data_IF_866319923653
#
_entry.id   IF_866319923653
#
_cell.length_a   1.000
_cell.length_b   1.000
_cell.length_c   1.000
_cell.angle_alpha   90.00
_cell.angle_beta   90.00
_cell.angle_gamma   90.00
#
_symmetry.space_group_name_H-M   'P 1'
#
loop_
_entity.id
_entity.type
_entity.pdbx_description
1 polymer ?
2 polymer ?
3 non-polymer ?
4 non-polymer ?
5 non-polymer ?
6 non-polymer ?
7 non-polymer ?
8 non-polymer ?
9 non-polymer ?
10 water ?
#
# COMPACT_ATOMS: atom_id res chain seq x y z
N UNK A 1 10.61 -1.78 -16.26
CA UNK A 1 11.60 -0.74 -16.54
C UNK A 1 10.95 0.64 -16.52
N UNK A 2 9.62 0.66 -16.66
CA UNK A 2 8.86 1.90 -16.71
C UNK A 2 8.12 2.14 -15.38
N UNK A 3 8.45 1.36 -14.37
CA UNK A 3 7.68 1.42 -13.13
C UNK A 3 7.69 2.83 -12.51
N UNK A 4 6.61 3.16 -11.83
CA UNK A 4 6.58 4.34 -10.98
C UNK A 4 6.53 5.68 -11.69
N UNK A 5 6.31 5.67 -13.00
CA UNK A 5 6.10 6.89 -13.77
C UNK A 5 4.67 6.86 -14.29
N UNK A 6 3.84 7.77 -13.81
CA UNK A 6 2.40 7.72 -14.07
C UNK A 6 2.04 8.33 -15.41
N UNK A 7 1.25 7.59 -16.20
CA UNK A 7 0.84 8.11 -17.51
C UNK A 7 0.21 9.50 -17.46
N UNK A 8 -0.59 9.79 -16.44
CA UNK A 8 -1.32 11.05 -16.43
C UNK A 8 -0.60 12.16 -15.67
N UNK A 9 0.57 11.84 -15.11
CA UNK A 9 1.33 12.83 -14.35
C UNK A 9 2.77 12.94 -14.86
N UNK A 10 3.70 12.15 -14.33
CA UNK A 10 5.09 12.26 -14.79
C UNK A 10 5.24 12.22 -16.32
N UNK A 11 4.51 11.33 -16.97
CA UNK A 11 4.66 11.15 -18.41
C UNK A 11 4.15 12.34 -19.21
N UNK A 12 3.33 13.18 -18.58
CA UNK A 12 2.78 14.37 -19.22
C UNK A 12 3.32 15.66 -18.62
N UNK A 13 4.34 15.55 -17.77
CA UNK A 13 4.88 16.70 -17.04
C UNK A 13 3.83 17.44 -16.23
N UNK A 14 2.92 16.70 -15.58
CA UNK A 14 1.91 17.28 -14.73
C UNK A 14 2.12 16.81 -13.30
N UNK A 15 1.88 17.70 -12.35
CA UNK A 15 2.05 17.36 -10.94
C UNK A 15 0.70 17.18 -10.27
N UNK A 16 0.61 16.21 -9.37
CA UNK A 16 -0.64 16.03 -8.66
C UNK A 16 -0.72 17.08 -7.56
N UNK A 17 -1.88 17.16 -6.92
CA UNK A 17 -2.20 18.27 -6.05
C UNK A 17 -1.38 18.29 -4.75
N UNK A 18 -0.78 17.17 -4.35
CA UNK A 18 -0.03 17.16 -3.09
C UNK A 18 1.37 16.55 -3.11
N UNK A 19 1.89 16.18 -4.28
CA UNK A 19 3.21 15.57 -4.32
C UNK A 19 4.31 16.53 -3.87
N UNK A 20 4.08 17.83 -4.03
CA UNK A 20 5.07 18.80 -3.57
C UNK A 20 5.29 18.72 -2.07
N UNK A 21 4.25 18.31 -1.33
CA UNK A 21 4.40 18.14 0.12
C UNK A 21 5.43 17.07 0.43
N UNK A 22 5.48 16.04 -0.42
CA UNK A 22 6.46 14.98 -0.24
C UNK A 22 7.86 15.53 -0.51
N UNK A 23 8.01 16.24 -1.63
CA UNK A 23 9.30 16.75 -2.04
C UNK A 23 9.81 17.71 -0.98
N UNK A 24 8.92 18.58 -0.48
CA UNK A 24 9.30 19.56 0.50
C UNK A 24 9.72 18.93 1.84
N UNK A 25 9.19 17.75 2.15
CA UNK A 25 9.58 17.07 3.39
C UNK A 25 11.04 16.63 3.34
N UNK A 26 11.61 16.49 2.14
CA UNK A 26 13.01 16.18 2.04
C UNK A 26 13.85 17.38 2.42
N UNK A 27 13.30 18.57 2.27
CA UNK A 27 14.00 19.81 2.64
C UNK A 27 13.86 20.08 4.13
N UNK A 28 12.61 20.03 4.60
CA UNK A 28 12.24 20.50 5.94
C UNK A 28 12.03 19.43 7.00
N UNK A 29 11.90 18.17 6.59
CA UNK A 29 11.47 17.12 7.51
C UNK A 29 12.56 16.65 8.43
N UNK A 30 13.80 16.88 8.00
CA UNK A 30 15.00 16.59 8.78
C UNK A 30 15.94 17.77 8.64
N UNK B 1 -9.21 5.78 4.73
CA UNK B 1 -8.27 6.85 4.99
C UNK B 1 -8.96 7.95 5.80
N UNK B 2 -8.36 8.29 6.93
CA UNK B 2 -8.85 9.35 7.81
C UNK B 2 -8.10 10.65 7.51
N UNK B 3 -8.86 11.73 7.37
CA UNK B 3 -8.30 13.07 7.14
C UNK B 3 -7.48 13.18 5.83
N UNK B 4 -7.91 12.43 4.83
CA UNK B 4 -7.34 12.53 3.51
C UNK B 4 -8.23 13.34 2.59
N UNK B 5 -7.99 13.20 1.30
CA UNK B 5 -8.83 13.84 0.28
C UNK B 5 -9.04 12.91 -0.91
N UNK B 6 -9.93 13.28 -1.82
CA UNK B 6 -10.16 12.49 -3.02
C UNK B 6 -8.89 12.46 -3.87
N UNK B 7 -8.52 11.28 -4.32
CA UNK B 7 -7.44 11.14 -5.28
C UNK B 7 -7.86 11.80 -6.58
N UNK B 8 -6.88 12.30 -7.32
CA UNK B 8 -7.10 12.68 -8.70
C UNK B 8 -7.12 11.43 -9.57
N UNK B 9 -7.74 11.55 -10.73
CA UNK B 9 -7.78 10.45 -11.69
C UNK B 9 -6.36 10.05 -12.09
N UNK B 10 -6.07 8.75 -11.99
CA UNK B 10 -4.80 8.21 -12.40
C UNK B 10 -3.66 8.57 -11.47
N UNK B 11 -3.97 9.05 -10.26
CA UNK B 11 -2.95 9.51 -9.34
C UNK B 11 -2.17 8.35 -8.73
N UNK B 12 -2.82 7.18 -8.64
CA UNK B 12 -2.27 6.00 -8.00
C UNK B 12 -2.62 4.79 -8.89
N UNK B 13 -2.02 4.73 -10.08
CA UNK B 13 -2.48 3.73 -11.05
C UNK B 13 -2.02 2.30 -10.72
N UNK B 14 -1.22 2.16 -9.67
CA UNK B 14 -0.85 0.85 -9.13
C UNK B 14 -1.82 0.37 -8.05
N UNK B 15 -2.79 1.18 -7.68
CA UNK B 15 -3.79 0.80 -6.68
C UNK B 15 -4.59 -0.40 -7.12
N UNK B 16 -4.75 -1.37 -6.23
CA UNK B 16 -5.53 -2.56 -6.49
C UNK B 16 -6.51 -2.77 -5.34
N UNK B 17 -7.73 -3.14 -5.71
CA UNK B 17 -8.74 -3.53 -4.75
C UNK B 17 -8.81 -5.04 -4.68
N UNK B 18 -8.65 -5.59 -3.48
CA UNK B 18 -8.86 -7.01 -3.22
C UNK B 18 -10.31 -7.21 -2.82
N UNK B 19 -11.00 -8.06 -3.57
CA UNK B 19 -12.45 -8.17 -3.50
C UNK B 19 -12.86 -9.62 -3.21
N UNK B 20 -13.76 -9.79 -2.25
CA UNK B 20 -14.37 -11.09 -1.97
C UNK B 20 -15.44 -11.37 -3.02
N UNK B 21 -15.44 -12.57 -3.57
CA UNK B 21 -16.42 -12.93 -4.59
C UNK B 21 -17.81 -13.13 -4.05
N UNK B 22 -17.91 -13.72 -2.87
CA UNK B 22 -19.20 -14.20 -2.41
C UNK B 22 -19.20 -14.27 -0.90
N UNK B 23 -19.90 -13.33 -0.24
CA UNK B 23 -20.59 -12.19 -0.85
C UNK B 23 -19.63 -11.17 -1.40
N UNK B 24 -20.12 -10.32 -2.28
CA UNK B 24 -19.30 -9.31 -2.91
C UNK B 24 -18.93 -8.21 -1.92
N UNK B 25 -17.65 -8.05 -1.62
CA UNK B 25 -17.24 -6.96 -0.76
C UNK B 25 -15.75 -6.64 -0.82
N UNK B 26 -15.46 -5.37 -0.58
CA UNK B 26 -14.09 -4.91 -0.54
C UNK B 26 -13.41 -5.48 0.71
N UNK B 27 -12.28 -6.14 0.52
CA UNK B 27 -11.53 -6.70 1.65
C UNK B 27 -10.33 -5.88 2.08
N UNK B 28 -9.57 -5.41 1.09
CA UNK B 28 -8.27 -4.84 1.36
C UNK B 28 -7.81 -4.06 0.17
N UNK B 29 -6.79 -3.26 0.39
CA UNK B 29 -5.99 -2.72 -0.68
C UNK B 29 -4.88 -3.66 -1.08
N UNK B 30 -4.16 -3.29 -2.14
CA UNK B 30 -3.09 -4.07 -2.71
C UNK B 30 -2.44 -3.18 -3.76
N UNK B 31 -1.39 -3.67 -4.40
CA UNK B 31 -0.68 -2.84 -5.38
C UNK B 31 -0.16 -3.68 -6.52
N UNK B 32 -0.04 -3.06 -7.68
CA UNK B 32 0.41 -3.71 -8.89
C UNK B 32 1.90 -3.49 -9.02
N UNK B 33 2.69 -4.57 -9.02
CA UNK B 33 4.15 -4.43 -9.09
C UNK B 33 4.72 -4.92 -10.43
N UNK B 34 3.88 -5.55 -11.23
CA UNK B 34 4.23 -5.93 -12.60
C UNK B 34 2.93 -6.32 -13.30
N UNK B 35 3.01 -6.77 -14.54
CA UNK B 35 1.78 -7.08 -15.26
C UNK B 35 1.08 -8.33 -14.75
N UNK B 36 1.72 -9.15 -13.92
CA UNK B 36 0.95 -10.26 -13.36
C UNK B 36 1.19 -10.53 -11.88
N UNK B 37 1.82 -9.61 -11.18
CA UNK B 37 2.00 -9.78 -9.73
C UNK B 37 1.43 -8.61 -8.96
N UNK B 38 0.73 -8.96 -7.89
CA UNK B 38 0.11 -7.99 -6.99
C UNK B 38 0.59 -8.25 -5.56
N UNK B 39 0.89 -7.17 -4.86
CA UNK B 39 1.43 -7.19 -3.51
C UNK B 39 0.35 -6.75 -2.51
N UNK B 40 0.25 -7.46 -1.38
CA UNK B 40 -0.72 -7.08 -0.36
C UNK B 40 -0.18 -7.53 1.01
N UNK B 41 -1.01 -7.38 2.04
CA UNK B 41 -0.67 -7.84 3.37
C UNK B 41 -1.14 -9.29 3.56
N UNK B 42 -0.31 -10.09 4.21
CA UNK B 42 -0.68 -11.45 4.55
C UNK B 42 -2.00 -11.52 5.30
N UNK B 43 -2.26 -10.54 6.19
CA UNK B 43 -3.44 -10.65 7.06
C UNK B 43 -4.72 -10.46 6.26
N UNK B 44 -4.60 -9.95 5.03
CA UNK B 44 -5.76 -9.83 4.15
C UNK B 44 -6.22 -11.19 3.63
N UNK B 45 -5.32 -12.16 3.67
CA UNK B 45 -5.55 -13.49 3.10
C UNK B 45 -5.64 -14.56 4.17
N UNK B 46 -4.91 -14.36 5.27
CA UNK B 46 -4.75 -15.38 6.28
C UNK B 46 -4.73 -14.74 7.66
N UNK B 47 -5.77 -15.02 8.45
CA UNK B 47 -5.78 -14.58 9.83
C UNK B 47 -6.65 -15.55 10.59
N UNK B 48 -6.05 -16.66 11.02
CA UNK B 48 -6.76 -17.77 11.67
C UNK B 48 -7.64 -17.40 12.85
N UNK B 49 -7.29 -16.35 13.62
CA UNK B 49 -8.19 -16.05 14.75
C UNK B 49 -9.60 -15.72 14.29
N UNK B 50 -9.73 -15.25 13.05
CA UNK B 50 -11.04 -14.90 12.49
C UNK B 50 -11.45 -15.88 11.40
N UNK B 51 -10.93 -17.10 11.47
CA UNK B 51 -11.21 -18.14 10.48
C UNK B 51 -11.13 -17.59 9.06
N UNK B 52 -10.13 -16.74 8.84
CA UNK B 52 -9.85 -16.22 7.50
C UNK B 52 -8.68 -17.00 6.92
N UNK B 53 -8.91 -17.63 5.77
CA UNK B 53 -7.90 -18.41 5.09
C UNK B 53 -8.34 -18.61 3.66
N UNK B 54 -8.21 -17.57 2.86
CA UNK B 54 -8.78 -17.59 1.53
C UNK B 54 -8.02 -18.49 0.58
N UNK B 55 -8.76 -19.10 -0.33
CA UNK B 55 -8.17 -19.77 -1.47
C UNK B 55 -8.36 -18.84 -2.67
N UNK B 56 -7.65 -19.13 -3.75
CA UNK B 56 -7.58 -18.25 -4.91
C UNK B 56 -8.94 -18.01 -5.54
N UNK B 57 -9.78 -19.03 -5.56
CA UNK B 57 -11.06 -18.87 -6.25
C UNK B 57 -12.09 -18.14 -5.36
N UNK B 58 -11.69 -17.75 -4.15
CA UNK B 58 -12.55 -16.96 -3.28
C UNK B 58 -12.51 -15.46 -3.60
N UNK B 59 -11.54 -15.06 -4.42
CA UNK B 59 -11.17 -13.65 -4.53
C UNK B 59 -11.04 -13.15 -5.96
N UNK B 60 -11.11 -11.84 -6.11
CA UNK B 60 -10.82 -11.12 -7.35
C UNK B 60 -9.93 -9.94 -7.01
N UNK B 61 -9.20 -9.42 -7.99
CA UNK B 61 -8.63 -8.10 -7.83
C UNK B 61 -9.21 -7.18 -8.90
N UNK B 62 -9.38 -5.92 -8.54
CA UNK B 62 -9.89 -4.91 -9.46
C UNK B 62 -8.87 -3.81 -9.53
N UNK B 63 -8.44 -3.53 -10.75
CA UNK B 63 -7.30 -2.66 -11.01
C UNK B 63 -7.78 -1.49 -11.87
N UNK B 64 -7.22 -0.30 -11.66
CA UNK B 64 -7.58 0.86 -12.46
C UNK B 64 -8.78 1.63 -11.92
N UNK B 65 -9.19 1.32 -10.70
CA UNK B 65 -10.41 1.92 -10.18
C UNK B 65 -10.22 3.29 -9.55
N UNK B 66 -11.33 4.02 -9.51
CA UNK B 66 -11.41 5.30 -8.84
C UNK B 66 -12.61 5.27 -7.88
N UNK B 67 -13.81 5.07 -8.42
CA UNK B 67 -15.00 4.88 -7.59
C UNK B 67 -14.84 3.63 -6.73
N UNK B 68 -15.29 3.70 -5.48
CA UNK B 68 -15.28 2.55 -4.59
C UNK B 68 -16.24 1.46 -5.08
N UNK B 69 -17.40 1.87 -5.60
CA UNK B 69 -18.51 0.95 -5.81
C UNK B 69 -18.96 0.77 -7.26
N UNK B 70 -18.79 1.79 -8.10
CA UNK B 70 -19.27 1.71 -9.48
C UNK B 70 -18.41 0.76 -10.30
N UNK B 71 -19.04 0.00 -11.20
CA UNK B 71 -18.28 -0.73 -12.20
C UNK B 71 -17.83 0.25 -13.26
N UNK B 72 -16.52 0.42 -13.40
CA UNK B 72 -15.93 1.42 -14.27
C UNK B 72 -15.52 0.75 -15.57
N UNK B 73 -16.54 0.48 -16.39
CA UNK B 73 -16.38 -0.34 -17.59
C UNK B 73 -15.23 0.05 -18.49
N UNK B 74 -15.04 1.34 -18.70
CA UNK B 74 -14.01 1.76 -19.65
C UNK B 74 -12.59 1.84 -19.10
N UNK B 75 -12.42 1.64 -17.79
CA UNK B 75 -11.11 1.86 -17.19
C UNK B 75 -10.61 0.74 -16.29
N UNK B 76 -11.50 0.11 -15.53
CA UNK B 76 -11.02 -0.93 -14.63
C UNK B 76 -10.89 -2.28 -15.32
N UNK B 77 -9.99 -3.08 -14.76
CA UNK B 77 -9.79 -4.46 -15.16
C UNK B 77 -9.95 -5.37 -13.96
N UNK B 78 -10.72 -6.43 -14.14
CA UNK B 78 -10.96 -7.41 -13.10
C UNK B 78 -10.17 -8.66 -13.44
N UNK B 79 -9.38 -9.14 -12.50
CA UNK B 79 -8.49 -10.27 -12.73
C UNK B 79 -8.69 -11.34 -11.67
N UNK B 80 -8.53 -12.57 -12.12
CA UNK B 80 -8.53 -13.75 -11.26
C UNK B 80 -7.12 -14.06 -10.77
N UNK B 81 -7.06 -14.77 -9.65
CA UNK B 81 -5.81 -15.19 -9.02
C UNK B 81 -5.43 -16.61 -9.46
N UNK B 82 -4.20 -16.78 -9.93
CA UNK B 82 -3.60 -18.09 -10.17
C UNK B 82 -3.08 -18.74 -8.89
N UNK B 83 -2.41 -17.94 -8.05
CA UNK B 83 -1.78 -18.47 -6.85
C UNK B 83 -1.46 -17.36 -5.83
N UNK B 84 -1.68 -17.68 -4.56
CA UNK B 84 -1.33 -16.87 -3.39
C UNK B 84 -0.06 -17.42 -2.74
N UNK B 85 0.83 -16.50 -2.39
CA UNK B 85 2.07 -16.83 -1.68
C UNK B 85 2.16 -15.95 -0.46
N UNK B 86 2.19 -16.57 0.73
CA UNK B 86 2.25 -15.86 1.99
C UNK B 86 3.63 -16.10 2.58
N UNK B 87 4.25 -15.05 3.11
CA UNK B 87 5.55 -15.24 3.75
C UNK B 87 5.47 -16.37 4.77
N UNK B 88 6.41 -17.33 4.73
CA UNK B 88 6.34 -18.48 5.64
C UNK B 88 6.54 -18.11 7.12
N UNK B 89 7.15 -16.96 7.38
CA UNK B 89 7.38 -16.53 8.77
C UNK B 89 6.49 -15.34 9.16
N UNK B 90 5.40 -15.16 8.43
CA UNK B 90 4.34 -14.27 8.85
C UNK B 90 3.85 -14.65 10.24
N UNK B 91 3.97 -13.71 11.18
CA UNK B 91 3.72 -14.00 12.60
C UNK B 91 2.40 -13.40 13.07
N UNK B 92 1.30 -14.02 12.69
CA UNK B 92 -0.03 -13.51 13.04
C UNK B 92 -0.37 -13.70 14.51
N UNK B 93 0.31 -14.62 15.16
CA UNK B 93 -0.01 -14.95 16.55
C UNK B 93 0.50 -13.90 17.52
N UNK B 94 1.49 -13.12 17.10
CA UNK B 94 2.15 -12.20 18.02
C UNK B 94 2.06 -10.72 17.62
N UNK B 95 2.59 -10.36 16.44
CA UNK B 95 2.82 -8.96 16.10
C UNK B 95 2.63 -8.62 14.63
N UNK B 96 2.13 -9.57 13.84
CA UNK B 96 2.01 -9.40 12.38
C UNK B 96 3.37 -9.10 11.72
N UNK B 97 4.44 -9.60 12.30
CA UNK B 97 5.75 -9.52 11.65
C UNK B 97 5.70 -10.20 10.28
N UNK B 98 6.38 -9.60 9.30
CA UNK B 98 6.42 -10.12 7.94
C UNK B 98 5.01 -10.25 7.35
N UNK B 99 4.22 -9.19 7.47
CA UNK B 99 2.84 -9.14 6.99
C UNK B 99 2.85 -8.80 5.51
N UNK B 100 3.07 -9.83 4.70
CA UNK B 100 3.26 -9.66 3.27
C UNK B 100 2.81 -10.91 2.53
N UNK B 101 2.19 -10.67 1.37
CA UNK B 101 1.77 -11.73 0.49
C UNK B 101 1.84 -11.25 -0.96
N UNK B 102 2.06 -12.20 -1.85
CA UNK B 102 2.01 -11.96 -3.28
C UNK B 102 0.89 -12.75 -3.89
N UNK B 103 0.31 -12.19 -4.96
CA UNK B 103 -0.71 -12.88 -5.74
C UNK B 103 -0.34 -12.80 -7.21
N UNK B 104 -0.25 -13.96 -7.86
CA UNK B 104 0.02 -14.03 -9.27
C UNK B 104 -1.33 -14.11 -9.97
N UNK B 105 -1.51 -13.26 -10.98
CA UNK B 105 -2.77 -13.21 -11.74
C UNK B 105 -2.82 -14.29 -12.82
N UNK B 106 -4.04 -14.67 -13.18
CA UNK B 106 -4.22 -15.73 -14.18
C UNK B 106 -3.74 -15.34 -15.57
N UNK B 107 -3.78 -14.06 -15.89
CA UNK B 107 -3.18 -13.55 -17.12
C UNK B 107 -2.67 -12.15 -16.89
N UNK B 108 -1.68 -11.74 -17.70
CA UNK B 108 -1.11 -10.40 -17.54
C UNK B 108 -2.17 -9.36 -17.80
N UNK B 109 -2.10 -8.26 -17.06
CA UNK B 109 -3.00 -7.13 -17.25
C UNK B 109 -2.35 -6.12 -18.19
N UNK B 110 -3.14 -5.56 -19.09
CA UNK B 110 -2.65 -4.51 -19.97
C UNK B 110 -2.58 -3.20 -19.20
N UNK B 111 -1.43 -2.54 -19.31
CA UNK B 111 -1.26 -1.23 -18.73
C UNK B 111 -2.02 -0.19 -19.55
N UNK B 112 -2.35 0.92 -18.90
CA UNK B 112 -3.15 1.96 -19.52
C UNK B 112 -2.86 3.26 -18.76
N UNK B 113 -3.57 4.33 -19.09
CA UNK B 113 -3.45 5.56 -18.31
C UNK B 113 -3.81 5.37 -16.83
N UNK B 114 -4.59 4.33 -16.54
CA UNK B 114 -5.15 4.10 -15.20
C UNK B 114 -4.53 2.90 -14.47
N UNK B 115 -3.69 2.15 -15.17
CA UNK B 115 -3.14 0.90 -14.68
C UNK B 115 -1.66 0.87 -15.02
N UNK B 116 -0.84 0.90 -13.99
CA UNK B 116 0.60 1.00 -14.19
C UNK B 116 1.30 0.60 -12.89
N UNK B 117 2.40 -0.17 -12.99
CA UNK B 117 3.04 -0.68 -11.78
C UNK B 117 3.91 0.33 -11.02
N UNK B 118 3.98 0.14 -9.71
CA UNK B 118 4.84 0.90 -8.84
C UNK B 118 6.20 0.22 -8.78
N UNK B 119 7.24 0.99 -8.50
CA UNK B 119 8.58 0.41 -8.30
C UNK B 119 8.76 -0.11 -6.89
N UNK B 120 9.62 -1.12 -6.75
CA UNK B 120 10.05 -1.55 -5.42
C UNK B 120 11.46 -1.01 -5.16
N UNK B 121 11.72 -0.57 -3.92
CA UNK B 121 12.99 0.08 -3.62
C UNK B 121 14.18 -0.86 -3.61
N UNK B 122 15.30 -0.35 -4.14
CA UNK B 122 16.62 -0.90 -3.93
C UNK B 122 17.15 -0.44 -2.56
N UNK B 123 18.28 -1.02 -2.16
CA UNK B 123 18.85 -0.78 -0.84
C UNK B 123 19.14 0.69 -0.60
N UNK B 124 19.75 1.35 -1.56
CA UNK B 124 20.14 2.74 -1.33
C UNK B 124 18.93 3.66 -1.33
N UNK B 125 17.95 3.40 -2.17
CA UNK B 125 16.72 4.18 -2.14
C UNK B 125 16.06 4.05 -0.78
N UNK B 126 15.97 2.83 -0.26
CA UNK B 126 15.40 2.64 1.07
C UNK B 126 16.20 3.36 2.15
N UNK B 127 17.52 3.27 2.11
CA UNK B 127 18.33 3.93 3.11
C UNK B 127 18.15 5.45 3.10
N UNK B 128 18.10 6.00 1.89
CA UNK B 128 17.97 7.44 1.71
C UNK B 128 16.60 7.97 2.08
N UNK B 129 15.55 7.24 1.70
CA UNK B 129 14.20 7.78 1.84
C UNK B 129 13.48 7.40 3.10
N UNK B 130 13.76 6.22 3.66
CA UNK B 130 13.00 5.81 4.83
C UNK B 130 13.69 6.38 6.07
N UNK B 131 13.47 7.67 6.26
CA UNK B 131 14.02 8.42 7.38
C UNK B 131 12.92 9.23 8.06
N UNK B 132 12.99 9.29 9.38
CA UNK B 132 12.00 10.04 10.16
C UNK B 132 11.90 11.47 9.66
N UNK B 133 10.67 11.92 9.48
CA UNK B 133 10.38 13.26 9.03
C UNK B 133 10.09 13.36 7.54
N UNK B 134 10.59 12.43 6.76
CA UNK B 134 10.26 12.39 5.33
C UNK B 134 8.86 11.80 5.19
N UNK B 135 8.09 12.32 4.23
CA UNK B 135 6.70 11.90 4.07
C UNK B 135 6.51 10.92 2.91
N UNK B 136 5.64 9.94 3.15
CA UNK B 136 5.09 9.13 2.09
C UNK B 136 3.61 9.29 1.99
N UNK B 137 3.01 8.45 1.16
CA UNK B 137 1.61 8.58 0.77
C UNK B 137 0.89 7.27 0.86
N UNK B 138 -0.28 7.31 1.49
CA UNK B 138 -1.13 6.15 1.66
C UNK B 138 -2.43 6.41 0.91
N UNK B 139 -2.92 5.37 0.22
CA UNK B 139 -4.16 5.47 -0.55
C UNK B 139 -5.03 4.26 -0.27
N UNK B 140 -6.33 4.46 -0.36
CA UNK B 140 -7.27 3.35 -0.21
C UNK B 140 -8.71 3.79 -0.16
N UNK B 141 -9.59 2.80 -0.09
CA UNK B 141 -11.03 2.99 -0.05
C UNK B 141 -11.61 2.63 1.32
N UNK B 142 -10.74 2.55 2.30
CA UNK B 142 -11.14 2.22 3.65
C UNK B 142 -11.94 3.33 4.32
N UNK B 143 -12.36 3.07 5.54
CA UNK B 143 -13.25 3.98 6.24
C UNK B 143 -12.63 5.35 6.50
N UNK B 144 -13.49 6.35 6.58
CA UNK B 144 -13.09 7.74 6.79
C UNK B 144 -12.83 8.06 8.26
N UNK B 145 -13.32 7.22 9.16
CA UNK B 145 -13.16 7.43 10.60
C UNK B 145 -13.20 6.08 11.31
N UNK B 146 -12.59 5.99 12.50
CA UNK B 146 -12.57 4.75 13.27
C UNK B 146 -13.99 4.27 13.61
N UNK B 155 -19.74 5.63 6.56
CA UNK B 155 -18.42 6.20 6.80
C UNK B 155 -17.42 5.79 5.73
N UNK B 156 -17.92 5.55 4.52
CA UNK B 156 -17.10 5.05 3.43
C UNK B 156 -17.00 6.08 2.31
N UNK B 157 -15.83 6.17 1.67
CA UNK B 157 -15.69 7.20 0.63
C UNK B 157 -16.33 6.79 -0.67
N UNK B 158 -16.73 7.79 -1.45
CA UNK B 158 -17.23 7.58 -2.78
C UNK B 158 -16.09 7.19 -3.75
N UNK B 159 -14.91 7.79 -3.56
CA UNK B 159 -13.79 7.53 -4.44
C UNK B 159 -12.51 7.33 -3.64
N UNK B 160 -11.49 6.84 -4.32
CA UNK B 160 -10.18 6.59 -3.72
C UNK B 160 -9.70 7.80 -2.93
N UNK B 161 -9.20 7.57 -1.72
CA UNK B 161 -8.67 8.61 -0.87
C UNK B 161 -7.16 8.55 -0.77
N UNK B 162 -6.57 9.69 -0.49
CA UNK B 162 -5.13 9.85 -0.39
C UNK B 162 -4.78 10.70 0.83
N UNK B 163 -3.70 10.34 1.53
CA UNK B 163 -3.15 11.19 2.57
C UNK B 163 -1.64 11.02 2.60
N UNK B 164 -0.94 12.09 2.90
CA UNK B 164 0.52 12.05 3.03
C UNK B 164 0.85 12.09 4.51
N UNK B 165 1.80 11.25 4.93
CA UNK B 165 2.14 11.11 6.34
C UNK B 165 3.65 10.96 6.52
N UNK B 166 4.17 11.53 7.62
CA UNK B 166 5.60 11.41 7.87
C UNK B 166 5.99 10.12 8.55
N UNK B 167 7.16 9.61 8.16
CA UNK B 167 7.77 8.48 8.84
C UNK B 167 8.21 8.93 10.24
N UNK B 168 8.04 8.04 11.21
CA UNK B 168 8.28 8.34 12.62
C UNK B 168 9.51 7.60 13.13
N UNK B 169 10.24 8.25 14.03
CA UNK B 169 11.42 7.69 14.69
C UNK B 169 11.08 6.38 15.36
N UNK B 170 11.94 5.39 15.21
CA UNK B 170 11.64 4.05 15.74
C UNK B 170 11.35 4.05 17.26
N UNK B 171 12.13 4.80 18.07
CA UNK B 171 11.79 4.78 19.50
C UNK B 171 10.39 5.31 19.79
N UNK B 172 9.92 6.28 19.01
CA UNK B 172 8.56 6.79 19.21
C UNK B 172 7.54 5.72 18.81
N UNK B 173 7.77 5.05 17.69
CA UNK B 173 6.93 3.93 17.29
C UNK B 173 6.87 2.89 18.40
N UNK B 174 8.03 2.50 18.93
CA UNK B 174 8.10 1.46 19.96
C UNK B 174 7.35 1.87 21.22
N UNK B 175 7.52 3.12 21.64
CA UNK B 175 6.91 3.57 22.87
C UNK B 175 5.40 3.77 22.74
N UNK B 176 4.88 3.80 21.52
CA UNK B 176 3.45 4.06 21.28
C UNK B 176 2.57 2.83 21.45
N UNK B 177 3.16 1.65 21.59
CA UNK B 177 2.41 0.40 21.56
C UNK B 177 3.08 -0.63 22.44
N UNK B 178 2.31 -1.60 22.92
CA UNK B 178 2.87 -2.70 23.67
C UNK B 178 3.19 -3.88 22.79
N UNK B 179 2.79 -3.80 21.52
CA UNK B 179 3.12 -4.84 20.58
C UNK B 179 4.63 -4.85 20.37
N UNK B 180 5.19 -6.04 20.24
CA UNK B 180 6.61 -6.18 19.97
C UNK B 180 6.91 -5.87 18.51
N UNK B 181 7.40 -4.67 18.24
CA UNK B 181 7.74 -4.19 16.90
C UNK B 181 9.04 -4.84 16.44
N UNK B 182 9.21 -4.99 15.14
CA UNK B 182 10.45 -5.52 14.57
C UNK B 182 10.96 -4.60 13.48
N UNK B 183 12.16 -4.91 12.99
CA UNK B 183 12.76 -4.12 11.94
C UNK B 183 12.10 -4.37 10.59
N UNK B 184 11.16 -5.32 10.54
CA UNK B 184 10.38 -5.52 9.32
C UNK B 184 9.12 -4.67 9.24
N UNK B 185 9.00 -3.72 10.17
CA UNK B 185 7.91 -2.77 10.23
C UNK B 185 8.49 -1.40 10.41
N UNK B 186 7.75 -0.40 9.95
CA UNK B 186 8.01 0.98 10.34
C UNK B 186 6.67 1.63 10.66
N UNK B 187 6.71 2.78 11.32
CA UNK B 187 5.46 3.47 11.58
C UNK B 187 5.48 4.87 11.02
N UNK B 188 4.28 5.41 10.80
CA UNK B 188 4.13 6.72 10.18
C UNK B 188 2.86 7.35 10.70
N UNK B 189 2.85 8.68 10.65
CA UNK B 189 1.73 9.48 11.12
C UNK B 189 2.26 10.68 11.88
N UNK B 190 1.39 11.67 12.11
CA UNK B 190 1.77 12.86 12.86
C UNK B 190 1.76 12.58 14.35
N UNK B 191 2.65 13.28 15.04
CA UNK B 191 2.68 13.29 16.49
C UNK B 191 1.68 14.31 16.98
N UNK B 192 1.18 14.14 18.22
CA UNK B 192 0.31 15.18 18.78
C UNK B 192 0.90 16.57 18.69
N UNK B 193 2.20 16.71 18.96
CA UNK B 193 2.81 18.05 18.98
C UNK B 193 2.93 18.67 17.59
N UNK B 194 2.61 17.91 16.54
CA UNK B 194 2.65 18.46 15.19
C UNK B 194 1.30 19.04 14.75
N UNK B 195 0.26 18.73 15.49
CA UNK B 195 -1.03 19.34 15.25
C UNK B 195 -1.60 19.15 13.85
N UNK B 196 -1.35 17.99 13.26
CA UNK B 196 -1.98 17.57 12.01
C UNK B 196 -2.44 16.11 12.20
N UNK B 197 -3.31 15.65 11.32
CA UNK B 197 -3.93 14.34 11.48
C UNK B 197 -3.86 13.53 10.21
N UNK B 198 -4.27 12.26 10.30
CA UNK B 198 -4.31 11.39 9.14
C UNK B 198 -3.85 9.99 9.47
N UNK B 199 -4.50 8.99 8.86
CA UNK B 199 -4.14 7.59 9.09
C UNK B 199 -4.85 6.72 8.06
N UNK B 200 -4.38 5.49 7.95
CA UNK B 200 -5.14 4.41 7.32
C UNK B 200 -6.26 3.97 8.27
N UNK B 201 -7.27 3.33 7.72
CA UNK B 201 -8.35 2.80 8.55
C UNK B 201 -8.96 1.58 7.88
N UNK B 202 -9.97 0.99 8.51
CA UNK B 202 -10.52 -0.28 8.09
C UNK B 202 -10.81 -0.34 6.59
N UNK B 203 -10.19 -1.29 5.91
CA UNK B 203 -10.33 -1.43 4.45
C UNK B 203 -9.12 -0.96 3.66
N UNK B 204 -8.25 -0.17 4.29
CA UNK B 204 -7.03 0.32 3.64
C UNK B 204 -5.88 -0.66 3.73
N UNK B 205 -5.94 -1.59 4.68
CA UNK B 205 -4.81 -2.45 4.89
C UNK B 205 -4.55 -3.32 3.65
N UNK B 206 -3.29 -3.67 3.48
CA UNK B 206 -2.81 -4.32 2.28
C UNK B 206 -2.38 -3.36 1.19
N UNK B 207 -2.88 -2.12 1.24
CA UNK B 207 -2.52 -1.10 0.28
C UNK B 207 -1.14 -0.50 0.45
N UNK B 208 -0.76 0.41 -0.47
CA UNK B 208 0.62 0.88 -0.51
C UNK B 208 0.90 2.19 0.23
N UNK B 209 2.07 2.24 0.86
CA UNK B 209 2.72 3.46 1.33
C UNK B 209 3.83 3.72 0.34
N UNK B 210 3.70 4.81 -0.42
CA UNK B 210 4.64 5.10 -1.48
C UNK B 210 5.38 6.40 -1.22
N UNK B 211 6.55 6.52 -1.84
CA UNK B 211 7.34 7.72 -1.79
C UNK B 211 7.80 8.05 -3.19
N UNK B 212 7.86 9.34 -3.51
CA UNK B 212 8.38 9.77 -4.81
C UNK B 212 9.87 10.09 -4.65
N UNK B 213 10.69 9.34 -5.37
CA UNK B 213 12.13 9.50 -5.25
C UNK B 213 12.58 10.82 -5.85
N UNK B 214 13.36 11.61 -5.10
CA UNK B 214 13.94 12.84 -5.63
C UNK B 214 15.09 12.54 -6.58
N UNK B 215 15.58 11.31 -6.58
CA UNK B 215 16.73 10.96 -7.39
C UNK B 215 16.36 10.67 -8.84
N UNK B 216 15.18 10.06 -9.05
CA UNK B 216 14.77 9.69 -10.41
C UNK B 216 13.30 9.96 -10.75
N UNK B 217 12.61 10.65 -9.86
CA UNK B 217 11.21 11.05 -10.03
C UNK B 217 10.23 9.88 -10.12
N UNK B 218 10.65 8.70 -9.72
CA UNK B 218 9.77 7.54 -9.74
C UNK B 218 9.15 7.29 -8.37
N UNK B 219 7.95 6.74 -8.39
CA UNK B 219 7.27 6.29 -7.19
C UNK B 219 7.68 4.88 -6.79
N UNK B 220 8.03 4.74 -5.52
CA UNK B 220 8.44 3.49 -4.92
C UNK B 220 7.51 3.12 -3.80
N UNK B 221 7.19 1.84 -3.71
CA UNK B 221 6.39 1.35 -2.59
C UNK B 221 7.31 0.93 -1.44
N UNK B 222 7.33 1.77 -0.42
CA UNK B 222 8.18 1.53 0.74
C UNK B 222 7.50 0.69 1.82
N UNK B 223 6.18 0.75 1.89
CA UNK B 223 5.43 0.05 2.90
C UNK B 223 4.16 -0.59 2.41
N UNK B 224 3.65 -1.54 3.20
CA UNK B 224 2.31 -2.09 3.03
C UNK B 224 1.54 -1.75 4.31
N UNK B 225 0.35 -1.18 4.16
CA UNK B 225 -0.50 -0.88 5.31
C UNK B 225 -0.76 -2.18 6.07
N UNK B 226 -0.31 -2.25 7.33
CA UNK B 226 -0.35 -3.50 8.06
C UNK B 226 -1.29 -3.47 9.26
N UNK B 227 -1.03 -2.62 10.23
CA UNK B 227 -1.90 -2.54 11.40
C UNK B 227 -1.81 -1.23 12.15
N UNK B 228 -2.86 -0.96 12.93
CA UNK B 228 -2.91 0.19 13.80
C UNK B 228 -3.86 -0.10 14.94
N UNK B 229 -3.73 0.64 16.04
CA UNK B 229 -4.65 0.49 17.16
C UNK B 229 -5.67 1.58 17.03
N UNK B 230 -6.83 1.23 16.49
CA UNK B 230 -7.82 2.22 16.10
C UNK B 230 -7.37 2.92 14.82
N UNK B 231 -7.94 4.09 14.57
CA UNK B 231 -7.53 4.93 13.46
C UNK B 231 -7.40 6.39 13.89
N UNK B 232 -6.29 6.98 13.52
CA UNK B 232 -6.02 8.39 13.75
C UNK B 232 -6.15 8.77 15.22
N UNK B 233 -5.71 7.89 16.13
CA UNK B 233 -5.70 8.23 17.54
C UNK B 233 -4.45 9.03 17.92
N UNK B 234 -4.62 9.96 18.85
CA UNK B 234 -3.49 10.74 19.34
C UNK B 234 -2.50 9.84 20.04
N UNK B 235 -1.23 9.94 19.62
CA UNK B 235 -0.16 9.18 20.22
C UNK B 235 -0.04 7.76 19.73
N UNK B 236 -0.87 7.40 18.76
CA UNK B 236 -0.79 6.14 18.03
C UNK B 236 -0.35 6.40 16.60
N UNK B 237 0.24 5.39 15.96
CA UNK B 237 0.79 5.50 14.61
C UNK B 237 0.34 4.30 13.79
N UNK B 238 0.32 4.45 12.49
CA UNK B 238 0.10 3.32 11.62
C UNK B 238 1.38 2.56 11.44
N UNK B 239 1.26 1.23 11.44
CA UNK B 239 2.38 0.33 11.15
C UNK B 239 2.30 -0.28 9.76
N UNK B 240 3.47 -0.35 9.13
CA UNK B 240 3.62 -0.70 7.72
C UNK B 240 4.69 -1.77 7.58
N UNK B 241 4.45 -2.73 6.70
CA UNK B 241 5.44 -3.73 6.39
C UNK B 241 6.56 -3.06 5.60
N UNK B 242 7.80 -3.31 6.00
CA UNK B 242 8.99 -2.70 5.39
C UNK B 242 9.33 -3.46 4.12
N UNK B 243 8.93 -2.90 2.99
CA UNK B 243 9.03 -3.61 1.71
C UNK B 243 10.47 -3.96 1.37
N UNK B 244 11.40 -3.01 1.54
CA UNK B 244 12.78 -3.32 1.21
C UNK B 244 13.31 -4.52 2.02
N UNK B 245 13.01 -4.57 3.31
CA UNK B 245 13.44 -5.67 4.20
C UNK B 245 12.95 -7.01 3.72
N UNK B 246 11.80 -7.00 3.05
CA UNK B 246 11.16 -8.21 2.57
C UNK B 246 11.43 -8.48 1.10
N UNK B 247 12.23 -7.62 0.45
CA UNK B 247 12.42 -7.72 -0.99
C UNK B 247 13.14 -9.01 -1.37
N UNK B 248 14.03 -9.49 -0.52
CA UNK B 248 14.68 -10.74 -0.78
C UNK B 248 13.65 -11.86 -0.98
N UNK B 249 12.61 -11.87 -0.15
CA UNK B 249 11.55 -12.86 -0.27
C UNK B 249 10.72 -12.65 -1.55
N UNK B 250 10.37 -11.40 -1.83
CA UNK B 250 9.61 -11.08 -3.05
C UNK B 250 10.37 -11.58 -4.27
N UNK B 251 11.66 -11.31 -4.33
CA UNK B 251 12.47 -11.72 -5.48
C UNK B 251 12.53 -13.25 -5.56
N UNK B 252 12.66 -13.91 -4.42
CA UNK B 252 12.75 -15.37 -4.38
C UNK B 252 11.47 -15.99 -4.95
N UNK B 253 10.33 -15.43 -4.57
CA UNK B 253 9.05 -15.95 -5.05
C UNK B 253 8.89 -15.73 -6.55
N UNK B 254 9.17 -14.52 -7.02
CA UNK B 254 8.98 -14.23 -8.42
C UNK B 254 10.01 -14.97 -9.31
N UNK B 255 11.25 -15.09 -8.84
CA UNK B 255 12.25 -15.87 -9.56
C UNK B 255 11.86 -17.34 -9.68
N UNK B 256 11.29 -17.89 -8.61
CA UNK B 256 10.94 -19.32 -8.61
C UNK B 256 9.69 -19.61 -9.42
N UNK B 257 8.71 -18.73 -9.32
CA UNK B 257 7.39 -19.03 -9.88
C UNK B 257 7.09 -18.23 -11.14
N UNK B 258 8.03 -17.40 -11.55
CA UNK B 258 8.00 -16.85 -12.89
C UNK B 258 7.44 -15.46 -12.94
N UNK B 259 8.21 -14.57 -13.52
CA UNK B 259 7.81 -13.19 -13.73
C UNK B 259 6.56 -13.16 -14.63
#
# INVERSE_FOLDING_TARGET
ADCGLRPLFEKKSLEDKTERELLESYIDGR
IVEGSDAEIGMSPWQVMLFRKSPQELLCGASLISDRWVLTAAHCLLYPPWDKNFTENDLLVRIGKHSRTRYERNIEKISMLEKIYIHPRYNWRENLDRDIALMKLKKPVAFSDYIHPVCLPDRETAASLLQAGYKGRVTGWGNLKETWTANVGKGQPSVLQVVNLPIVERPVCKDSTRIRITDNMFCAGYKPDEGKRGDACEGDSGGPFVMKSPFNNRWYQMGIVSWGEGCDRDGKYGFYTHVFRLKKWIQKVIDQFGE
#
